data_IF_443992131129
#
_entry.id   IF_443992131129
#
_cell.length_a   1.000
_cell.length_b   1.000
_cell.length_c   1.000
_cell.angle_alpha   90.00
_cell.angle_beta   90.00
_cell.angle_gamma   90.00
#
_symmetry.space_group_name_H-M   'P 1'
#
loop_
_entity.id
_entity.type
_entity.pdbx_description
1 polymer ?
#
# COMPACT_ATOMS: atom_id res chain seq x y z
N UNK A 1 28.24 23.66 10.35
CA UNK A 1 27.59 22.75 11.16
C UNK A 1 26.11 22.38 10.47
N UNK A 2 25.49 23.53 9.48
CA UNK A 2 24.56 22.80 8.34
C UNK A 2 24.68 21.70 7.74
N UNK A 3 25.79 21.53 7.52
CA UNK A 3 26.46 20.32 6.12
C UNK A 3 26.56 19.25 7.05
N UNK A 4 27.11 18.90 8.64
CA UNK A 4 26.79 17.59 9.29
C UNK A 4 25.40 17.04 9.49
N UNK A 5 24.15 17.71 9.18
CA UNK A 5 23.01 17.50 9.45
C UNK A 5 22.41 16.53 8.33
N UNK A 6 23.31 17.32 7.12
CA UNK A 6 22.56 16.77 6.06
C UNK A 6 23.32 15.67 5.81
N UNK A 7 24.49 15.32 5.92
CA UNK A 7 25.38 14.10 5.77
C UNK A 7 24.96 13.50 6.88
N UNK A 8 24.42 13.46 8.10
CA UNK A 8 23.66 12.18 8.70
C UNK A 8 22.66 11.59 8.21
N UNK A 9 21.74 12.85 7.77
CA UNK A 9 20.60 12.37 6.92
C UNK A 9 20.74 11.63 5.81
N UNK A 10 22.18 11.62 4.77
CA UNK A 10 22.13 10.87 3.55
C UNK A 10 22.82 9.95 3.94
N UNK A 11 23.76 9.80 5.29
CA UNK A 11 24.50 8.60 5.67
C UNK A 11 23.42 7.58 6.25
N UNK A 12 22.86 8.15 6.93
CA UNK A 12 21.60 7.21 7.72
C UNK A 12 20.62 6.36 6.38
N UNK A 13 19.99 7.29 5.55
CA UNK A 13 19.07 7.08 4.92
C UNK A 13 19.97 5.92 3.68
N UNK A 14 21.09 6.16 3.32
CA UNK A 14 22.26 4.95 2.28
C UNK A 14 22.36 3.89 3.42
N UNK A 15 22.32 3.79 4.99
CA UNK A 15 22.54 2.52 5.68
C UNK A 15 21.34 1.91 5.85
N UNK A 16 20.82 2.16 6.15
CA UNK A 16 18.87 1.89 6.20
C UNK A 16 18.79 1.38 4.85
N UNK A 17 18.71 1.88 3.73
CA UNK A 17 18.31 1.62 2.19
C UNK A 17 19.01 -0.01 1.97
N UNK A 18 20.71 -0.02 2.42
CA UNK A 18 21.74 -1.29 2.34
C UNK A 18 21.90 -1.93 3.03
N UNK A 19 21.18 -1.66 4.55
CA UNK A 19 21.79 -2.47 5.67
C UNK A 19 20.57 -2.84 6.48
N UNK A 20 19.53 -2.19 6.32
CA UNK A 20 18.16 -2.24 7.14
C UNK A 20 17.35 -3.87 6.82
N UNK A 21 16.95 -4.39 7.49
CA UNK A 21 16.23 -5.73 7.25
C UNK A 21 14.37 -5.14 7.29
N UNK A 22 14.44 -5.90 5.79
CA UNK A 22 12.79 -5.30 5.08
C UNK A 22 11.47 -6.26 6.02
N UNK A 23 11.77 -6.48 7.28
CA UNK A 23 10.97 -6.52 8.43
C UNK A 23 10.96 -5.33 9.57
N UNK A 24 11.79 -4.81 9.46
CA UNK A 24 11.85 -3.45 10.19
C UNK A 24 10.53 -2.33 9.90
N UNK A 25 9.54 -2.76 9.66
CA UNK A 25 8.19 -1.70 9.31
C UNK A 25 7.96 -0.34 10.27
N UNK A 26 8.83 -0.40 11.34
CA UNK A 26 8.38 0.79 12.06
C UNK A 26 9.54 1.35 12.22
N UNK A 27 10.61 0.40 12.31
CA UNK A 27 12.09 0.98 12.97
C UNK A 27 12.76 1.52 11.95
N UNK A 28 12.29 1.84 10.91
CA UNK A 28 13.07 2.71 9.53
C UNK A 28 13.35 4.08 9.14
N UNK A 29 13.40 4.58 8.23
CA UNK A 29 14.21 5.37 7.43
C UNK A 29 12.42 6.84 7.89
N UNK A 30 11.18 6.45 7.47
CA UNK A 30 10.51 7.17 8.16
C UNK A 30 9.87 7.63 9.74
N UNK A 31 10.42 6.49 10.48
CA UNK A 31 10.67 6.63 12.21
C UNK A 31 11.42 7.76 12.33
N UNK A 32 12.60 7.44 12.00
CA UNK A 32 13.73 8.43 12.47
C UNK A 32 13.83 9.86 11.84
N UNK A 33 12.75 10.01 10.54
CA UNK A 33 12.36 11.17 10.12
C UNK A 33 12.00 11.96 10.76
N UNK A 34 10.59 11.19 11.13
CA UNK A 34 9.44 11.31 12.46
C UNK A 34 9.97 12.68 13.66
N UNK A 35 11.12 11.28 14.29
CA UNK A 35 11.93 11.79 15.48
C UNK A 35 12.62 12.88 15.06
N UNK A 36 13.08 13.43 14.12
CA UNK A 36 14.07 14.44 13.85
C UNK A 36 13.28 15.70 13.83
N UNK A 37 12.04 15.80 13.28
CA UNK A 37 10.97 16.51 12.43
C UNK A 37 10.52 17.01 14.44
N UNK A 38 10.45 15.91 14.99
CA UNK A 38 9.52 15.84 16.75
C UNK A 38 10.41 17.19 17.24
N UNK A 39 12.08 16.36 17.19
CA UNK A 39 12.80 16.93 18.23
C UNK A 39 13.12 18.67 17.44
N UNK A 40 13.31 18.80 16.50
CA UNK A 40 12.90 20.26 15.88
C UNK A 40 12.05 21.44 16.71
N UNK A 41 10.52 20.64 16.42
CA UNK A 41 9.55 21.22 17.10
C UNK A 41 9.32 21.04 18.61
N UNK A 42 9.90 20.53 19.41
CA UNK A 42 10.10 20.02 20.60
C UNK A 42 11.42 21.43 21.41
N UNK A 43 12.63 21.29 20.51
CA UNK A 43 14.03 21.71 21.10
C UNK A 43 13.57 24.02 20.59
N UNK A 44 12.39 23.84 19.10
CA UNK A 44 11.78 25.52 19.24
C UNK A 44 10.86 25.63 20.75
N UNK A 45 10.17 24.75 21.22
CA UNK A 45 9.22 24.93 22.34
C UNK A 45 9.92 25.10 23.95
N UNK A 46 10.79 24.25 23.92
CA UNK A 46 11.45 24.53 25.07
C UNK A 46 12.78 25.83 24.74
N UNK A 47 12.83 26.69 23.78
CA UNK A 47 14.27 27.52 23.46
C UNK A 47 15.37 27.04 23.38
N UNK A 48 15.88 25.82 22.78
CA UNK A 48 16.86 25.13 22.75
C UNK A 48 18.10 26.41 22.15
N UNK A 49 19.32 26.63 21.98
CA UNK A 49 20.10 27.11 21.62
C UNK A 49 20.35 26.14 20.15
N UNK A 50 20.87 27.10 18.72
CA UNK A 50 21.07 26.44 17.77
C UNK A 50 22.03 24.85 18.13
N UNK A 51 22.83 25.10 18.73
CA UNK A 51 24.01 24.24 19.30
C UNK A 51 23.26 23.01 19.62
N UNK A 52 22.12 23.04 20.81
CA UNK A 52 21.66 21.76 21.57
C UNK A 52 20.80 21.65 20.22
N UNK A 53 20.06 22.40 19.88
CA UNK A 53 19.32 21.64 18.27
C UNK A 53 20.06 21.01 17.47
N UNK A 54 21.08 21.27 17.22
CA UNK A 54 21.78 20.08 15.70
C UNK A 54 22.39 18.71 16.61
N UNK A 55 22.89 19.04 17.91
CA UNK A 55 22.99 17.96 18.86
C UNK A 55 21.78 17.08 19.02
N UNK A 56 20.56 17.47 19.68
CA UNK A 56 19.51 16.82 19.18
C UNK A 56 19.11 15.97 18.53
N UNK A 57 19.05 16.47 16.62
CA UNK A 57 19.24 15.86 15.70
C UNK A 57 20.01 14.92 15.39
N UNK A 58 21.32 14.92 15.57
CA UNK A 58 22.41 13.96 15.22
C UNK A 58 21.86 12.75 16.11
N UNK A 59 21.27 13.16 17.31
CA UNK A 59 21.02 11.58 18.02
C UNK A 59 19.67 11.05 18.00
N UNK A 60 19.28 11.97 16.80
CA UNK A 60 17.67 11.70 16.34
C UNK A 60 17.58 10.75 15.35
N UNK A 61 19.00 11.40 14.58
CA UNK A 61 18.82 10.81 13.65
C UNK A 61 19.63 9.27 13.38
N UNK A 62 20.71 8.88 14.91
CA UNK A 62 21.54 7.84 14.93
C UNK A 62 20.91 7.20 15.98
N UNK A 63 19.91 7.30 16.67
CA UNK A 63 19.27 6.26 17.98
C UNK A 63 18.87 5.13 17.35
N UNK A 64 18.74 4.80 16.40
CA UNK A 64 18.05 3.44 15.90
C UNK A 64 18.82 2.74 14.76
N UNK A 65 20.57 3.76 14.18
CA UNK A 65 20.72 2.82 13.35
C UNK A 65 21.40 1.05 13.55
N UNK A 66 21.37 1.02 14.82
CA UNK A 66 21.81 0.03 15.47
C UNK A 66 20.67 -1.29 14.83
N UNK A 67 19.66 -0.54 14.35
CA UNK A 67 19.05 -2.11 14.17
C UNK A 67 19.25 -3.09 12.49
N UNK A 68 20.34 -2.47 12.16
CA UNK A 68 20.58 -2.56 11.00
C UNK A 68 22.07 -3.67 11.06
N UNK A 69 22.21 -4.36 12.46
CA UNK A 69 22.69 -5.44 12.91
C UNK A 69 22.12 -5.81 14.17
N UNK A 70 21.38 -5.41 15.34
CA UNK A 70 20.59 -6.46 16.17
C UNK A 70 19.12 -5.85 16.50
N UNK A 71 18.27 -6.65 17.19
CA UNK A 71 17.00 -5.94 17.21
C UNK A 71 17.47 -5.48 18.75
N UNK A 72 18.03 -6.09 19.98
CA UNK A 72 18.37 -6.16 21.29
C UNK A 72 20.05 -5.37 21.24
N UNK A 73 19.92 -3.93 22.10
CA UNK A 73 20.89 -3.72 22.54
C UNK A 73 21.34 -2.77 21.04
N UNK A 74 20.50 -2.48 20.34
CA UNK A 74 20.67 -1.39 19.25
C UNK A 74 21.58 -0.44 19.38
N UNK A 75 20.67 0.42 20.50
CA UNK A 75 21.87 1.68 20.92
C UNK A 75 23.08 1.40 21.51
N UNK A 76 24.00 0.45 21.71
CA UNK A 76 24.95 0.51 22.19
C UNK A 76 25.56 0.51 20.29
N UNK A 77 25.28 -0.38 19.36
CA UNK A 77 25.22 -0.20 18.45
C UNK A 77 25.29 0.92 17.24
N UNK A 78 24.36 1.51 17.77
CA UNK A 78 24.16 2.90 16.72
C UNK A 78 24.91 4.49 17.71
N UNK A 79 25.86 4.11 18.80
CA UNK A 79 26.46 4.97 19.27
C UNK A 79 27.76 4.34 18.85
N UNK A 80 28.16 3.52 18.10
CA UNK A 80 29.53 2.94 17.59
C UNK A 80 29.52 3.67 16.51
N UNK A 81 28.04 3.82 15.67
CA UNK A 81 27.95 4.23 13.99
C UNK A 81 28.21 5.31 14.44
N UNK A 82 27.55 6.21 14.95
CA UNK A 82 27.18 7.83 15.00
C UNK A 82 28.99 8.16 15.83
N UNK A 83 29.35 7.61 16.89
CA UNK A 83 30.93 7.77 16.72
C UNK A 83 32.13 7.79 15.56
N UNK A 84 31.85 7.04 14.97
CA UNK A 84 32.72 6.56 13.82
C UNK A 84 32.18 8.14 12.30
N UNK A 85 31.14 8.25 12.30
CA UNK A 85 30.72 8.94 11.31
C UNK A 85 31.05 10.54 12.47
N UNK A 86 30.87 10.68 13.45
CA UNK A 86 30.82 11.65 13.96
C UNK A 86 32.67 12.29 13.79
N UNK A 87 33.14 10.95 13.98
CA UNK A 87 34.77 11.16 13.66
C UNK A 87 35.91 11.52 13.13
N UNK A 88 34.96 11.04 11.70
CA UNK A 88 35.11 10.94 10.26
C UNK A 88 35.22 12.23 9.66
N UNK A 89 34.06 12.74 10.37
CA UNK A 89 33.61 14.10 9.92
C UNK A 89 34.41 15.49 11.21
N UNK A 90 35.10 15.11 12.12
CA UNK A 90 36.02 16.08 12.84
C UNK A 90 35.39 16.69 13.79
N UNK A 91 34.38 16.12 14.17
CA UNK A 91 33.88 16.87 14.98
C UNK A 91 34.24 16.97 16.55
N UNK A 92 34.29 17.44 17.40
CA UNK A 92 34.57 17.72 18.57
C UNK A 92 34.01 16.26 19.58
N UNK A 93 35.06 15.77 20.35
CA UNK A 93 35.02 14.88 20.99
C UNK A 93 33.59 14.85 22.72
N UNK A 94 33.93 16.45 22.99
CA UNK A 94 32.58 16.58 23.76
C UNK A 94 31.24 16.54 23.11
N UNK A 95 30.92 16.82 21.85
CA UNK A 95 29.78 16.80 21.11
C UNK A 95 29.67 15.22 20.73
N UNK A 96 30.78 14.37 20.68
CA UNK A 96 30.30 13.48 19.90
C UNK A 96 30.03 12.13 21.38
N UNK A 97 30.82 12.31 22.46
CA UNK A 97 30.00 12.03 24.04
C UNK A 97 28.92 12.17 24.42
N UNK A 98 28.40 13.21 24.03
CA UNK A 98 27.23 14.30 24.50
C UNK A 98 25.82 13.67 23.25
N UNK A 99 26.33 13.31 22.35
CA UNK A 99 25.23 12.70 21.29
C UNK A 99 25.22 11.18 21.65
N UNK A 100 26.44 10.43 21.59
CA UNK A 100 26.35 9.17 22.57
C UNK A 100 25.36 9.20 23.71
N UNK A 101 25.58 9.86 24.34
CA UNK A 101 24.63 10.10 25.62
C UNK A 101 23.41 10.21 25.53
N UNK A 102 23.03 10.86 24.32
CA UNK A 102 21.47 11.07 24.18
C UNK A 102 21.02 9.81 23.54
N UNK A 103 21.87 9.42 22.64
CA UNK A 103 21.28 7.64 22.27
C UNK A 103 21.12 6.78 23.07
N UNK A 104 21.99 6.94 24.23
CA UNK A 104 21.53 5.92 25.45
C UNK A 104 20.57 5.92 26.52
N UNK A 105 20.01 7.43 26.23
CA UNK A 105 19.35 7.42 27.31
C UNK A 105 17.37 6.93 26.53
N UNK A 106 17.90 6.79 24.87
CA UNK A 106 16.30 5.75 24.35
C UNK A 106 16.33 4.61 25.20
N UNK A 107 16.78 4.05 25.68
CA UNK A 107 17.21 2.85 26.25
C UNK A 107 15.73 3.26 26.85
N UNK A 108 14.41 1.76 26.72
CA UNK A 108 13.26 1.79 28.16
C UNK A 108 13.09 2.30 29.44
N UNK A 109 14.09 2.04 29.68
CA UNK A 109 14.70 1.77 31.86
C UNK A 109 15.21 3.11 31.90
N UNK A 110 15.76 3.70 30.85
CA UNK A 110 16.97 4.97 31.49
C UNK A 110 15.92 5.84 31.79
N UNK A 111 16.40 6.79 33.21
CA UNK A 111 15.41 7.84 33.32
C UNK A 111 16.53 9.13 33.18
N UNK A 112 15.66 10.00 32.22
CA UNK A 112 16.50 11.30 31.01
C UNK A 112 16.52 12.08 32.97
N UNK A 113 18.16 12.69 32.58
CA UNK A 113 18.21 13.54 34.06
C UNK A 113 17.95 15.25 33.26
N UNK A 114 18.89 15.36 31.83
CA UNK A 114 18.94 16.21 31.58
C UNK A 114 17.61 16.76 30.85
N UNK A 115 17.81 18.27 30.28
CA UNK A 115 16.96 18.79 29.09
C UNK A 115 17.02 18.09 28.32
N UNK A 116 17.93 17.93 27.55
CA UNK A 116 18.28 17.38 26.25
C UNK A 116 17.73 16.09 26.50
N UNK A 117 17.90 15.25 27.25
CA UNK A 117 17.73 13.96 27.29
C UNK A 117 16.33 13.57 27.31
N UNK A 118 15.76 14.63 28.22
CA UNK A 118 14.27 14.54 27.90
C UNK A 118 13.62 14.94 26.87
N UNK A 119 14.29 15.44 26.47
CA UNK A 119 14.07 15.62 24.51
C UNK A 119 13.89 15.22 23.75
N UNK A 120 14.85 13.94 23.55
CA UNK A 120 15.36 12.95 23.03
C UNK A 120 13.99 11.76 23.45
N UNK A 121 13.83 11.40 24.50
CA UNK A 121 13.20 10.70 24.90
C UNK A 121 11.78 10.93 25.07
N UNK A 122 11.24 12.16 24.52
CA UNK A 122 9.87 12.23 24.21
C UNK A 122 9.48 12.63 22.89
N UNK A 123 10.44 12.45 21.91
CA UNK A 123 10.65 12.46 20.70
C UNK A 123 10.73 10.93 19.62
N UNK A 124 11.32 10.38 20.64
CA UNK A 124 11.05 8.96 20.30
C UNK A 124 9.81 8.05 20.36
N UNK A 125 9.07 8.62 21.10
CA UNK A 125 7.92 8.63 22.39
C UNK A 125 6.77 9.32 21.49
N UNK A 126 6.97 10.13 21.01
CA UNK A 126 6.27 11.05 20.12
C UNK A 126 4.70 10.82 19.66
N UNK A 127 4.80 9.32 18.87
CA UNK A 127 3.74 8.74 18.28
C UNK A 127 2.38 8.21 18.93
N UNK A 128 2.93 8.02 20.25
CA UNK A 128 1.69 7.75 21.22
C UNK A 128 0.81 9.40 21.28
N UNK A 129 1.39 10.35 20.52
CA UNK A 129 0.38 11.44 20.43
C UNK A 129 0.01 12.03 18.91
N UNK A 130 0.07 10.92 18.08
CA UNK A 130 0.21 11.33 16.59
C UNK A 130 -1.68 10.90 16.11
N UNK A 131 -2.20 11.78 15.47
CA UNK A 131 -2.94 11.43 14.62
C UNK A 131 -3.24 10.28 14.09
N UNK A 132 -2.30 9.60 13.44
CA UNK A 132 -2.13 8.31 12.90
C UNK A 132 -1.30 7.39 13.66
N UNK A 133 -1.95 7.39 15.22
CA UNK A 133 -1.42 6.19 15.76
C UNK A 133 -1.59 5.15 15.62
N UNK A 134 -2.85 4.40 15.43
CA UNK A 134 -3.03 3.17 14.89
C UNK A 134 -2.71 2.74 13.72
N UNK A 135 -2.33 3.70 12.95
CA UNK A 135 -1.85 2.73 11.50
C UNK A 135 0.32 2.85 11.70
N UNK A 136 0.15 4.19 12.52
CA UNK A 136 1.87 3.58 13.26
C UNK A 136 2.05 2.16 14.28
N UNK A 137 1.17 2.43 15.20
CA UNK A 137 1.23 0.71 15.94
C UNK A 137 0.86 -0.62 15.30
N UNK A 138 0.32 0.04 13.99
CA UNK A 138 -0.27 -1.69 12.91
C UNK A 138 1.23 -1.76 12.22
N UNK A 139 1.83 -0.90 11.99
CA UNK A 139 3.59 -1.28 11.58
C UNK A 139 4.32 -1.65 12.45
N UNK A 140 4.35 -1.37 13.95
CA UNK A 140 5.08 -1.56 15.01
C UNK A 140 4.61 -3.27 15.28
N UNK A 141 3.14 -3.81 15.03
CA UNK A 141 2.56 -4.95 15.33
C UNK A 141 2.80 -5.64 13.90
N UNK A 142 3.22 -5.40 12.52
CA UNK A 142 3.74 -6.31 11.85
C UNK A 142 5.20 -6.78 12.16
N UNK A 143 6.10 -5.80 12.55
CA UNK A 143 7.05 -6.13 12.61
C UNK A 143 7.51 -6.70 13.85
N UNK A 144 7.07 -6.67 15.07
CA UNK A 144 7.26 -7.68 16.14
C UNK A 144 6.64 -9.18 16.05
N UNK A 145 5.44 -9.21 14.78
CA UNK A 145 5.15 -10.71 14.76
C UNK A 145 6.06 -11.50 13.87
N UNK A 146 6.71 -10.56 12.82
CA UNK A 146 7.53 -11.47 11.81
C UNK A 146 9.10 -11.41 12.83
N UNK A 147 10.06 -10.65 13.74
CA UNK A 147 10.93 -10.77 14.36
C UNK A 147 10.62 -12.06 15.58
N UNK A 148 9.28 -11.81 16.34
CA UNK A 148 9.10 -12.96 17.45
C UNK A 148 8.40 -14.41 16.93
N UNK A 149 8.48 -13.99 15.13
CA UNK A 149 7.44 -15.06 15.24
C UNK A 149 6.13 -15.80 15.61
N UNK A 150 5.43 -14.60 15.92
CA UNK A 150 4.23 -14.02 16.93
C UNK A 150 3.07 -13.66 16.26
N UNK A 151 1.83 -14.13 16.48
CA UNK A 151 0.33 -13.74 15.99
C UNK A 151 -0.02 -13.05 17.06
N UNK A 152 -0.40 -11.77 17.02
CA UNK A 152 -0.79 -10.97 18.21
C UNK A 152 -2.47 -11.26 17.50
N UNK A 153 -3.30 -11.35 18.42
CA UNK A 153 -4.79 -11.00 18.12
C UNK A 153 -4.84 -9.37 18.49
N UNK A 154 -6.27 -8.79 17.99
CA UNK A 154 -6.24 -7.45 17.80
C UNK A 154 -6.50 -7.00 19.42
N UNK A 155 -7.23 -8.06 20.04
CA UNK A 155 -7.54 -7.36 21.49
C UNK A 155 -6.29 -7.45 22.01
N UNK A 156 -5.16 -8.95 22.09
CA UNK A 156 -3.68 -8.61 22.60
C UNK A 156 -3.16 -7.30 22.60
N UNK A 157 -2.85 -7.00 20.91
CA UNK A 157 -1.96 -5.87 20.86
C UNK A 157 -2.89 -4.53 21.31
N UNK A 158 -4.14 -4.33 21.21
CA UNK A 158 -4.47 -3.10 22.04
C UNK A 158 -4.31 -2.96 23.52
N UNK A 159 -4.39 -4.51 24.04
CA UNK A 159 -3.94 -4.34 25.78
C UNK A 159 -2.87 -3.90 25.67
N UNK A 160 -1.75 -4.53 25.26
CA UNK A 160 -0.37 -4.25 25.74
C UNK A 160 0.11 -2.87 24.79
N UNK A 161 -0.61 -2.55 24.02
CA UNK A 161 -0.48 -0.75 23.52
C UNK A 161 -0.94 0.16 24.83
N UNK A 162 -2.24 -0.50 25.66
CA UNK A 162 -3.03 0.19 26.58
C UNK A 162 -2.20 0.36 27.85
N UNK A 163 -0.94 -1.16 28.49
CA UNK A 163 -0.52 -1.25 29.32
C UNK A 163 0.97 0.00 28.97
N UNK A 164 1.64 -0.01 27.38
CA UNK A 164 2.26 1.11 27.16
C UNK A 164 2.04 2.22 27.66
N UNK A 165 1.02 2.47 27.15
CA UNK A 165 0.49 4.15 27.39
C UNK A 165 0.33 4.29 28.62
N UNK A 166 -0.15 3.65 29.87
CA UNK A 166 -0.32 3.55 31.09
C UNK A 166 1.28 4.08 31.68
N UNK A 167 2.29 3.38 31.35
CA UNK A 167 3.66 3.15 31.48
C UNK A 167 3.99 4.77 30.90
N UNK A 168 4.08 4.71 29.81
CA UNK A 168 4.84 5.85 29.22
C UNK A 168 4.12 7.30 29.35
N UNK A 169 5.44 7.81 30.21
CA UNK A 169 5.09 9.75 30.60
C UNK A 169 5.98 10.52 29.60
N UNK A 170 5.69 11.73 29.56
CA UNK A 170 6.49 12.74 29.12
C UNK A 170 7.04 13.20 30.13
N UNK A 171 8.13 14.18 29.40
CA UNK A 171 9.10 14.18 30.77
C UNK A 171 9.38 16.06 30.28
N UNK A 172 9.33 16.38 29.25
CA UNK A 172 9.51 17.56 29.25
C UNK A 172 8.24 18.83 29.46
N UNK A 173 8.17 19.86 29.24
CA UNK A 173 7.32 20.57 29.77
C UNK A 173 6.19 20.91 28.72
N UNK A 174 6.77 21.26 27.81
CA UNK A 174 6.65 21.26 26.30
C UNK A 174 5.83 20.20 25.45
N UNK A 175 6.31 18.94 25.85
CA UNK A 175 5.50 17.36 25.70
C UNK A 175 4.44 17.28 26.63
N UNK A 176 4.40 17.64 27.80
CA UNK A 176 3.64 17.33 28.60
C UNK A 176 1.94 18.42 28.31
N UNK A 177 2.31 19.92 28.26
CA UNK A 177 1.50 20.59 27.58
C UNK A 177 0.94 20.15 26.04
N UNK A 178 1.34 19.97 25.17
CA UNK A 178 1.19 20.00 23.74
C UNK A 178 0.88 18.50 23.54
N UNK A 179 1.36 17.59 23.93
CA UNK A 179 1.13 15.93 23.21
C UNK A 179 0.34 15.13 24.53
N UNK A 180 0.82 15.44 25.77
CA UNK A 180 -0.24 14.62 26.76
C UNK A 180 -1.86 14.63 26.92
N UNK A 181 -2.25 15.80 25.57
CA UNK A 181 -3.46 15.51 25.80
C UNK A 181 -3.82 14.69 24.35
N UNK A 182 -3.28 14.83 23.68
CA UNK A 182 -3.26 14.31 22.80
C UNK A 182 -3.29 12.66 22.54
N UNK A 183 -2.19 12.18 23.13
CA UNK A 183 -2.04 11.24 23.62
C UNK A 183 -3.02 10.11 24.61
N UNK A 184 -3.68 11.26 25.32
CA UNK A 184 -5.23 10.68 26.11
C UNK A 184 -6.82 10.71 25.31
N UNK A 185 -6.07 11.63 23.93
CA UNK A 185 -7.28 11.42 23.40
C UNK A 185 -7.01 9.97 22.76
N UNK A 186 -6.01 9.64 22.00
CA UNK A 186 -5.48 8.20 21.37
C UNK A 186 -5.86 6.93 22.48
N UNK A 187 -5.73 7.19 24.10
CA UNK A 187 -5.57 6.17 24.94
C UNK A 187 -7.55 5.99 25.08
N UNK A 188 -8.45 7.27 24.88
CA UNK A 188 -9.49 6.88 24.96
C UNK A 188 -9.98 6.03 23.95
N UNK A 189 -9.40 6.77 22.41
CA UNK A 189 -9.82 5.82 21.52
C UNK A 189 -9.16 4.09 21.33
N UNK A 190 -8.35 3.87 21.87
CA UNK A 190 -7.73 2.55 22.32
C UNK A 190 -8.86 1.52 23.52
N UNK A 191 -9.22 2.32 24.54
CA UNK A 191 -10.33 1.59 25.24
C UNK A 191 -11.68 1.41 24.75
N UNK A 192 -11.63 2.59 23.72
CA UNK A 192 -13.06 2.65 23.50
C UNK A 192 -13.25 1.05 22.12
N UNK A 193 -12.14 0.76 21.49
CA UNK A 193 -11.46 -0.29 20.62
C UNK A 193 -11.79 -1.56 21.45
N UNK A 194 -11.06 -1.58 22.63
CA UNK A 194 -10.83 -2.69 23.60
C UNK A 194 -12.39 -2.96 23.97
N UNK A 195 -13.35 -2.45 24.56
CA UNK A 195 -14.90 -2.46 24.91
C UNK A 195 -15.58 -3.12 23.79
N UNK A 196 -14.90 -2.73 22.66
CA UNK A 196 -16.11 -2.84 21.50
C UNK A 196 -15.37 -4.41 21.08
N UNK A 197 -14.45 -4.71 21.33
CA UNK A 197 -13.98 -6.06 21.02
C UNK A 197 -14.47 -7.06 21.97
N UNK A 198 -14.07 -7.02 23.18
CA UNK A 198 -14.48 -7.56 24.88
C UNK A 198 -16.32 -7.68 24.46
N UNK A 199 -17.00 -6.76 24.19
CA UNK A 199 -18.44 -6.51 24.22
C UNK A 199 -18.91 -7.44 22.56
N UNK A 200 -17.83 -7.48 21.88
CA UNK A 200 -18.40 -8.47 20.88
C UNK A 200 -17.95 -9.93 21.19
N UNK A 201 -17.10 -10.27 21.99
CA UNK A 201 -17.22 -11.34 22.24
C UNK A 201 -17.85 -11.64 23.46
N UNK A 202 -17.82 -11.07 24.33
CA UNK A 202 -19.25 -11.59 25.33
C UNK A 202 -20.79 -11.69 24.43
N UNK A 203 -21.32 -10.68 23.60
CA UNK A 203 -22.32 -11.40 22.46
C UNK A 203 -22.08 -12.64 21.93
N UNK A 204 -20.67 -12.65 21.05
CA UNK A 204 -20.14 -14.66 20.63
C UNK A 204 -20.51 -15.47 21.52
N UNK A 205 -20.81 -15.61 22.86
CA UNK A 205 -21.12 -16.89 23.84
C UNK A 205 -22.61 -16.96 23.90
N UNK A 206 -23.27 -16.03 23.39
CA UNK A 206 -24.73 -15.78 22.88
C UNK A 206 -25.30 -16.69 22.07
N UNK A 207 -24.72 -16.31 20.89
CA UNK A 207 -25.13 -16.55 19.63
C UNK A 207 -24.45 -16.73 18.47
N UNK A 208 -24.28 -18.14 17.81
CA UNK A 208 -24.25 -18.26 17.04
C UNK A 208 -22.89 -18.63 16.41
N UNK A 209 -21.60 -19.11 16.51
CA UNK A 209 -20.36 -19.06 16.12
C UNK A 209 -20.22 -18.88 14.39
N UNK A 210 -20.80 -19.21 14.11
CA UNK A 210 -20.61 -19.20 12.19
C UNK A 210 -21.21 -18.45 11.14
N UNK A 211 -21.88 -17.32 11.40
CA UNK A 211 -22.41 -16.70 10.73
C UNK A 211 -21.93 -14.57 10.39
N UNK A 212 -20.71 -14.76 11.44
CA UNK A 212 -20.00 -13.30 11.06
C UNK A 212 -18.74 -13.56 10.36
N UNK A 213 -18.35 -14.86 10.57
CA UNK A 213 -16.76 -15.03 9.92
C UNK A 213 -17.16 -15.42 8.90
N UNK A 214 -18.14 -16.20 8.61
CA UNK A 214 -18.77 -16.40 6.81
C UNK A 214 -19.36 -15.03 6.33
N UNK A 215 -19.76 -14.13 7.04
CA UNK A 215 -20.05 -13.06 6.45
C UNK A 215 -19.15 -12.24 5.88
N UNK A 216 -18.17 -12.07 6.93
CA UNK A 216 -16.87 -11.20 6.48
C UNK A 216 -16.23 -11.88 5.63
N UNK A 217 -16.01 -12.81 5.08
CA UNK A 217 -15.53 -13.77 4.40
C UNK A 217 -16.02 -13.60 2.69
N UNK A 218 -17.39 -13.70 2.62
CA UNK A 218 -17.89 -13.10 1.61
C UNK A 218 -17.88 -11.78 1.17
N UNK A 219 -18.12 -10.78 1.98
CA UNK A 219 -17.52 -9.51 2.02
C UNK A 219 -16.71 -9.03 1.84
N UNK A 220 -15.48 -9.68 2.20
CA UNK A 220 -14.19 -9.04 1.50
C UNK A 220 -13.79 -9.97 0.56
N UNK A 221 -14.20 -11.12 0.14
CA UNK A 221 -13.83 -11.92 -0.92
C UNK A 221 -14.76 -10.99 -2.38
N UNK A 222 -15.84 -10.77 -1.76
CA UNK A 222 -16.86 -9.99 -3.39
C UNK A 222 -16.36 -8.43 -3.11
N UNK A 223 -15.81 -7.84 -2.63
CA UNK A 223 -15.11 -6.33 -2.21
C UNK A 223 -13.80 -6.91 -3.53
N UNK A 224 -13.01 -7.58 -2.66
CA UNK A 224 -11.79 -8.11 -3.96
C UNK A 224 -12.26 -8.27 -5.89
N UNK A 225 -13.27 -8.92 -5.40
CA UNK A 225 -13.47 -9.48 -7.24
C UNK A 225 -14.46 -8.33 -7.54
N UNK A 226 -14.63 -7.10 -7.18
CA UNK A 226 -15.17 -5.95 -7.03
C UNK A 226 -13.75 -5.41 -7.98
N UNK A 227 -12.86 -5.07 -6.78
CA UNK A 227 -11.52 -4.04 -6.97
C UNK A 227 -10.94 -4.78 -8.27
N UNK A 228 -10.38 -6.12 -8.31
CA UNK A 228 -9.88 -6.52 -9.27
C UNK A 228 -10.63 -6.28 -10.88
N UNK A 229 -12.07 -6.46 -10.90
CA UNK A 229 -12.81 -6.53 -12.29
C UNK A 229 -12.43 -4.81 -12.16
N UNK A 230 -12.89 -4.44 -11.94
CA UNK A 230 -12.59 -2.76 -11.69
C UNK A 230 -11.29 -2.53 -12.46
N UNK A 231 -9.83 -2.66 -11.90
CA UNK A 231 -8.59 -2.98 -12.32
C UNK A 231 -8.38 -3.49 -13.83
N UNK A 232 -9.50 -4.62 -14.01
CA UNK A 232 -8.81 -5.17 -15.04
C UNK A 232 -9.66 -4.24 -16.43
N UNK A 233 -11.08 -3.61 -15.90
CA UNK A 233 -11.44 -2.84 -17.04
C UNK A 233 -10.59 -1.42 -17.26
N UNK A 234 -10.08 -1.04 -16.16
CA UNK A 234 -9.10 0.65 -15.87
C UNK A 234 -7.76 0.28 -16.84
N UNK A 235 -7.36 -0.89 -16.73
CA UNK A 235 -5.71 -1.50 -17.71
C UNK A 235 -6.43 -1.92 -19.15
N UNK A 236 -7.94 -2.23 -19.74
CA UNK A 236 -8.34 -1.78 -20.88
C UNK A 236 -8.82 -1.11 -21.70
N UNK A 237 -9.03 -0.22 -20.89
CA UNK A 237 -9.34 1.44 -21.38
C UNK A 237 -8.24 2.20 -21.58
N UNK A 238 -7.34 1.80 -20.51
CA UNK A 238 -5.63 2.33 -21.12
C UNK A 238 -5.38 1.85 -22.31
N UNK A 239 -5.45 0.77 -22.42
CA UNK A 239 -4.66 -0.05 -23.86
C UNK A 239 -5.95 0.44 -25.04
N UNK A 240 -6.95 0.48 -24.95
CA UNK A 240 -7.94 1.09 -25.93
C UNK A 240 -7.86 2.73 -26.01
N UNK A 241 -7.66 3.35 -25.18
CA UNK A 241 -6.67 4.62 -25.50
C UNK A 241 -5.72 5.00 -26.14
N UNK A 242 -4.97 4.23 -25.50
CA UNK A 242 -2.65 4.34 -26.59
C UNK A 242 -3.62 3.73 -27.62
N UNK A 243 -4.39 2.89 -28.35
CA UNK A 243 -4.66 2.38 -29.69
C UNK A 243 -5.60 3.39 -30.01
N UNK A 244 -5.82 4.59 -29.41
CA UNK A 244 -7.33 4.84 -30.63
C UNK A 244 -5.53 6.07 -30.74
N UNK A 245 -5.36 6.54 -30.47
CA UNK A 245 -3.91 7.44 -30.04
C UNK A 245 -3.24 7.15 -31.19
N UNK A 246 -2.60 6.04 -31.51
CA UNK A 246 -1.78 5.65 -32.89
C UNK A 246 -2.02 5.23 -33.68
N UNK A 247 -3.72 4.99 -33.98
CA UNK A 247 -4.71 4.88 -34.96
C UNK A 247 -4.82 6.33 -35.56
N UNK A 248 -5.08 7.22 -34.65
CA UNK A 248 -5.17 9.07 -34.82
C UNK A 248 -4.30 9.41 -35.08
N UNK A 249 -2.73 8.82 -34.87
CA UNK A 249 -1.18 9.59 -35.39
C UNK A 249 -1.28 8.82 -36.96
N UNK A 250 -1.50 7.46 -36.73
CA UNK A 250 -0.78 7.38 -38.30
C UNK A 250 -2.02 7.60 -39.52
N UNK A 251 -3.92 7.74 -38.90
CA UNK A 251 -4.40 8.25 -40.25
C UNK A 251 -4.17 9.41 -40.25
N UNK A 252 -3.56 10.60 -39.42
CA UNK A 252 -3.46 11.74 -39.44
C UNK A 252 -2.10 12.39 -40.78
N UNK A 253 -1.06 11.07 -40.09
CA UNK A 253 0.30 11.41 -40.51
C UNK A 253 1.20 10.80 -41.47
N UNK A 254 0.79 9.13 -41.55
CA UNK A 254 1.15 8.50 -42.37
C UNK A 254 0.42 8.09 -43.53
N UNK A 255 -1.24 7.99 -43.71
CA UNK A 255 -2.08 7.39 -44.40
C UNK A 255 -1.82 8.44 -45.58
N UNK A 256 -2.24 9.62 -45.43
CA UNK A 256 -2.16 10.94 -46.72
C UNK A 256 -0.83 10.97 -47.19
N UNK A 257 0.51 10.04 -46.44
CA UNK A 257 2.02 10.24 -47.34
C UNK A 257 1.95 8.78 -48.13
N UNK A 258 0.62 7.72 -48.45
CA UNK A 258 0.84 6.54 -48.85
C UNK A 258 0.31 7.04 -50.14
N UNK A 259 -0.04 8.37 -50.65
CA UNK A 259 -0.14 8.20 -51.96
C UNK A 259 0.64 8.45 -52.97
N UNK A 260 1.98 9.39 -52.27
CA UNK A 260 3.15 9.09 -53.00
C UNK A 260 4.28 7.76 -53.32
N UNK A 261 4.13 7.54 -54.33
CA UNK A 261 5.51 6.15 -54.94
C UNK A 261 6.37 6.44 -54.02
N UNK A 262 6.67 7.26 -53.94
CA UNK A 262 8.52 7.51 -53.13
C UNK A 262 8.34 7.10 -51.69
N UNK A 263 7.16 6.75 -51.47
CA UNK A 263 6.75 6.20 -49.83
C UNK A 263 6.27 5.06 -49.94
N UNK A 264 6.11 4.45 -50.90
CA UNK A 264 5.65 3.02 -51.10
C UNK A 264 6.18 1.89 -50.10
N UNK A 265 7.01 2.38 -49.78
CA UNK A 265 7.67 1.20 -48.15
C UNK A 265 7.25 1.47 -46.85
N UNK A 266 6.29 2.64 -46.62
CA UNK A 266 5.60 2.88 -45.80
C UNK A 266 4.35 2.09 -45.56
N UNK A 267 3.56 1.40 -46.85
CA UNK A 267 2.63 0.63 -47.13
C UNK A 267 2.37 -0.62 -46.24
N UNK A 268 2.95 -1.93 -46.17
CA UNK A 268 3.13 -2.52 -45.51
C UNK A 268 3.49 -2.42 -44.15
N UNK A 269 4.38 -1.29 -43.27
CA UNK A 269 4.38 -1.58 -42.01
C UNK A 269 3.22 -0.25 -41.49
N UNK A 270 2.64 0.01 -41.72
CA UNK A 270 1.76 0.94 -41.56
C UNK A 270 0.14 -0.22 -41.50
N UNK A 271 0.01 -0.75 -42.54
CA UNK A 271 -0.94 -1.75 -42.51
C UNK A 271 -0.57 -2.71 -41.35
N UNK A 272 0.38 -3.20 -41.41
CA UNK A 272 0.97 -4.39 -39.91
C UNK A 272 0.36 -3.37 -38.77
N UNK A 273 0.55 -2.02 -38.61
CA UNK A 273 0.73 -1.49 -37.15
C UNK A 273 -1.05 -1.42 -37.14
N UNK A 274 -1.69 -0.63 -38.37
CA UNK A 274 -3.08 -0.60 -38.28
C UNK A 274 -3.76 -1.88 -38.08
N UNK A 275 -3.12 -2.92 -38.24
CA UNK A 275 -4.03 -4.65 -38.16
C UNK A 275 -3.69 -4.73 -36.86
N UNK A 276 -2.58 -5.05 -36.27
CA UNK A 276 -2.67 -4.47 -34.52
C UNK A 276 -3.11 -3.94 -34.11
N UNK A 277 -3.23 -2.42 -34.12
CA UNK A 277 -3.95 -1.44 -32.96
C UNK A 277 -5.53 -2.28 -33.07
N UNK A 278 -5.80 -2.12 -34.06
CA UNK A 278 -7.32 -2.59 -34.48
C UNK A 278 -7.96 -3.75 -33.68
N UNK A 279 -6.65 -4.83 -33.96
CA UNK A 279 -7.32 -5.57 -33.11
C UNK A 279 -7.36 -5.94 -31.94
N UNK A 280 -6.25 -5.22 -30.91
CA UNK A 280 -5.93 -4.77 -29.87
C UNK A 280 -7.06 -3.95 -29.12
N UNK A 281 -7.95 -3.00 -30.09
CA UNK A 281 -9.03 -2.03 -29.95
C UNK A 281 -10.14 -3.34 -29.19
N UNK A 282 -10.37 -4.17 -30.21
CA UNK A 282 -11.42 -5.07 -30.12
C UNK A 282 -11.50 -5.99 -29.31
N UNK A 283 -10.82 -6.39 -28.64
CA UNK A 283 -9.81 -7.50 -27.77
C UNK A 283 -10.56 -6.54 -26.84
N UNK A 284 -9.49 -5.14 -26.36
CA UNK A 284 -10.01 -4.48 -25.36
C UNK A 284 -11.40 -4.39 -24.80
N UNK A 285 -12.31 -3.87 -25.85
CA UNK A 285 -14.04 -3.82 -25.95
C UNK A 285 -14.87 -4.82 -25.45
N UNK A 286 -14.10 -6.15 -25.68
CA UNK A 286 -14.84 -7.56 -25.70
C UNK A 286 -14.20 -7.96 -24.11
N UNK A 287 -12.77 -7.54 -23.62
CA UNK A 287 -12.69 -7.69 -22.64
C UNK A 287 -13.70 -7.14 -21.55
N UNK A 288 -14.32 -5.93 -21.67
CA UNK A 288 -14.68 -4.79 -21.02
C UNK A 288 -16.30 -5.12 -21.36
N UNK A 289 -16.83 -5.59 -22.14
CA UNK A 289 -18.42 -5.73 -22.60
C UNK A 289 -18.64 -6.93 -21.41
N UNK A 290 -20.01 -6.04 -21.07
CA UNK A 290 -20.95 -6.82 -20.34
C UNK A 290 -21.74 -7.41 -20.50
N UNK A 291 -21.85 -8.98 -20.25
CA UNK A 291 -22.26 -9.87 -20.51
C UNK A 291 -22.87 -11.11 -19.62
N UNK A 292 -24.20 -10.57 -19.78
CA UNK A 292 -25.17 -10.38 -18.33
C UNK A 292 -26.14 -12.26 -19.37
N UNK A 293 -25.80 -13.26 -18.74
CA UNK A 293 -26.63 -14.66 -19.06
C UNK A 293 -28.00 -14.15 -18.02
N UNK A 294 -29.25 -14.25 -18.16
CA UNK A 294 -30.45 -14.03 -17.62
C UNK A 294 -31.15 -15.06 -17.74
N UNK A 295 -31.48 -15.93 -16.59
CA UNK A 295 -32.45 -17.35 -16.15
C UNK A 295 -33.66 -16.79 -15.81
N UNK A 296 -35.25 -17.06 -16.30
CA UNK A 296 -36.25 -16.78 -15.50
C UNK A 296 -36.27 -17.73 -14.51
N UNK A 297 -36.15 -16.67 -13.17
CA UNK A 297 -36.11 -17.07 -11.75
C UNK A 297 -37.59 -17.73 -11.78
N UNK A 298 -37.76 -19.11 -11.16
CA UNK A 298 -38.85 -19.33 -10.72
C UNK A 298 -38.70 -19.84 -8.67
N UNK A 299 -39.92 -19.62 -8.10
CA UNK A 299 -39.79 -20.21 -6.67
C UNK A 299 -38.97 -21.53 -6.57
N UNK A 300 -39.45 -22.65 -7.24
CA UNK A 300 -39.00 -23.80 -7.06
C UNK A 300 -37.46 -23.78 -7.32
N UNK A 301 -37.19 -23.14 -8.61
CA UNK A 301 -35.81 -22.90 -8.35
C UNK A 301 -34.92 -22.13 -7.28
N UNK A 302 -35.72 -21.37 -6.45
CA UNK A 302 -35.00 -21.17 -5.40
C UNK A 302 -34.41 -21.99 -4.52
N UNK A 303 -35.93 -22.65 -4.15
CA UNK A 303 -36.31 -23.37 -3.11
C UNK A 303 -34.78 -24.93 -3.62
N UNK A 304 -35.00 -25.07 -4.49
CA UNK A 304 -34.19 -26.30 -4.74
C UNK A 304 -32.72 -25.78 -4.96
N UNK A 305 -32.12 -24.28 -4.63
CA UNK A 305 -30.94 -23.76 -4.65
C UNK A 305 -30.13 -23.95 -5.70
N UNK A 306 -30.99 -24.03 -7.07
CA UNK A 306 -30.68 -24.22 -8.50
C UNK A 306 -30.05 -22.55 -9.21
N UNK A 307 -30.49 -21.34 -8.28
CA UNK A 307 -30.60 -20.48 -9.32
C UNK A 307 -29.98 -19.24 -7.99
N UNK A 308 -29.53 -17.84 -8.26
CA UNK A 308 -29.08 -17.25 -7.35
C UNK A 308 -29.79 -16.15 -7.56
N UNK A 309 -30.62 -15.72 -6.87
CA UNK A 309 -31.62 -14.37 -6.94
C UNK A 309 -30.58 -13.08 -6.21
N UNK A 310 -29.43 -12.86 -5.99
CA UNK A 310 -28.09 -11.69 -5.88
C UNK A 310 -27.67 -11.32 -7.04
N UNK A 311 -27.82 -12.46 -7.62
CA UNK A 311 -27.15 -12.09 -8.84
C UNK A 311 -27.91 -11.09 -10.23
N UNK A 312 -27.98 -9.70 -10.05
CA UNK A 312 -28.43 -8.89 -11.00
C UNK A 312 -28.89 -9.32 -12.26
N UNK A 313 -28.15 -10.09 -13.07
CA UNK A 313 -28.51 -10.76 -14.09
C UNK A 313 -30.15 -11.49 -14.13
N UNK A 314 -30.16 -12.14 -12.89
CA UNK A 314 -31.52 -12.90 -12.63
C UNK A 314 -32.47 -12.32 -11.98
N UNK A 315 -32.13 -11.60 -11.02
CA UNK A 315 -33.92 -10.86 -10.61
C UNK A 315 -34.09 -9.76 -11.31
N UNK A 316 -33.38 -8.96 -12.48
CA UNK A 316 -33.60 -7.99 -12.77
C UNK A 316 -34.87 -8.00 -13.84
N UNK A 317 -35.21 -9.50 -13.89
CA UNK A 317 -36.59 -10.18 -14.50
C UNK A 317 -38.11 -10.76 -14.12
N UNK A 318 -37.57 -10.54 -12.79
CA UNK A 318 -38.39 -10.58 -12.10
C UNK A 318 -39.24 -9.96 -11.40
N UNK A 319 -40.82 -10.35 -11.00
CA UNK A 319 -41.76 -9.17 -10.52
C UNK A 319 -41.15 -8.88 -9.08
N UNK A 320 -41.57 -7.25 -8.53
CA UNK A 320 -41.61 -7.58 -7.33
C UNK A 320 -41.79 -8.44 -5.96
N UNK A 321 -43.20 -8.63 -6.17
CA UNK A 321 -43.56 -9.64 -5.49
C UNK A 321 -42.62 -10.81 -5.11
N UNK A 322 -42.21 -11.49 -6.59
CA UNK A 322 -41.62 -12.39 -6.30
C UNK A 322 -40.03 -12.27 -5.79
N UNK A 323 -39.78 -10.96 -5.86
CA UNK A 323 -37.78 -10.73 -5.56
C UNK A 323 -38.17 -10.95 -4.07
N UNK A 324 -39.26 -9.90 -3.77
CA UNK A 324 -39.27 -9.93 -2.08
C UNK A 324 -39.45 -11.27 -1.94
N UNK A 325 -40.38 -12.04 -1.62
CA UNK A 325 -40.26 -13.32 -1.19
C UNK A 325 -39.57 -13.84 -1.42
N UNK A 326 -38.93 -13.81 -2.07
CA UNK A 326 -37.71 -14.79 -2.34
C UNK A 326 -36.75 -14.27 -1.80
N UNK A 327 -36.30 -12.73 -1.37
CA UNK A 327 -35.64 -12.52 -0.41
C UNK A 327 -35.56 -12.60 1.40
N UNK A 328 -37.06 -12.75 1.42
CA UNK A 328 -37.58 -13.22 2.94
C UNK A 328 -37.08 -15.02 3.05
N UNK A 329 -37.37 -15.37 2.24
CA UNK A 329 -37.20 -16.62 1.73
C UNK A 329 -35.19 -17.08 2.39
N UNK A 330 -34.71 -16.65 1.78
CA UNK A 330 -33.00 -16.71 2.17
C UNK A 330 -32.96 -16.08 3.30
N UNK A 331 -33.78 -15.07 4.04
CA UNK A 331 -33.30 -14.55 5.30
C UNK A 331 -33.84 -15.91 6.45
N UNK A 332 -34.69 -16.34 5.91
CA UNK A 332 -35.22 -17.52 6.96
C UNK A 332 -34.60 -18.87 6.43
N UNK A 333 -34.29 -18.82 5.44
CA UNK A 333 -33.54 -20.16 5.42
C UNK A 333 -31.87 -20.07 4.82
N UNK A 334 -30.70 -19.89 5.65
CA UNK A 334 -29.38 -20.02 6.34
C UNK A 334 -28.96 -20.51 5.40
N UNK A 335 -29.01 -21.78 5.04
CA UNK A 335 -28.38 -22.70 3.90
C UNK A 335 -28.17 -22.56 2.66
N UNK A 336 -29.89 -21.95 2.24
CA UNK A 336 -29.99 -21.10 0.56
C UNK A 336 -29.35 -19.90 0.74
N UNK A 337 -29.39 -18.94 1.66
CA UNK A 337 -28.17 -18.08 1.54
C UNK A 337 -27.11 -18.22 1.34
N UNK A 338 -26.68 -18.82 2.29
CA UNK A 338 -24.95 -19.15 1.74
C UNK A 338 -24.84 -19.37 0.27
N UNK A 339 -25.70 -20.54 0.38
CA UNK A 339 -25.49 -21.63 -1.10
C UNK A 339 -25.67 -20.33 -2.50
N UNK A 340 -26.63 -19.57 -2.01
CA UNK A 340 -26.48 -18.75 -3.27
C UNK A 340 -25.54 -17.48 -3.24
N UNK A 341 -24.76 -16.93 -1.97
CA UNK A 341 -23.43 -16.48 -1.57
C UNK A 341 -22.22 -16.75 -2.31
N UNK A 342 -22.44 -18.62 -2.53
CA UNK A 342 -21.18 -19.18 -2.77
C UNK A 342 -21.21 -19.12 -4.41
N UNK A 343 -22.52 -19.43 -4.89
CA UNK A 343 -22.93 -19.63 -6.15
C UNK A 343 -22.20 -18.14 -6.72
N UNK A 344 -22.95 -17.18 -6.48
CA UNK A 344 -22.54 -15.72 -6.86
C UNK A 344 -21.19 -15.42 -6.86
N UNK A 345 -20.03 -16.07 -5.89
CA UNK A 345 -18.64 -16.34 -5.68
C UNK A 345 -17.61 -16.59 -6.92
N UNK A 346 -18.25 -17.82 -7.12
CA UNK A 346 -17.87 -18.58 -7.99
C UNK A 346 -18.18 -17.83 -9.54
N UNK A 347 -19.67 -17.48 -9.76
CA UNK A 347 -19.71 -16.63 -11.23
C UNK A 347 -18.64 -15.49 -11.43
N UNK A 348 -18.85 -14.84 -10.42
CA UNK A 348 -17.94 -13.77 -10.25
C UNK A 348 -16.25 -14.16 -10.45
N UNK A 349 -16.11 -15.06 -9.87
CA UNK A 349 -14.75 -15.63 -10.36
C UNK A 349 -14.27 -16.22 -11.86
N UNK A 350 -15.66 -16.90 -12.17
CA UNK A 350 -15.34 -16.95 -13.80
C UNK A 350 -15.51 -15.92 -15.12
N UNK A 351 -16.32 -14.78 -14.52
CA UNK A 351 -16.32 -13.42 -15.34
C UNK A 351 -15.10 -12.34 -14.98
N UNK A 352 -14.24 -12.75 -14.10
CA UNK A 352 -13.27 -12.56 -13.41
C UNK A 352 -11.95 -13.00 -14.70
N UNK A 353 -11.85 -14.50 -14.56
CA UNK A 353 -11.15 -15.45 -14.58
C UNK A 353 -11.02 -14.61 -16.76
N UNK A 354 -12.16 -14.87 -17.06
CA UNK A 354 -12.05 -14.61 -18.61
C UNK A 354 -11.99 -12.94 -18.73
N UNK A 355 -12.04 -11.83 -17.98
CA UNK A 355 -11.92 -10.73 -18.42
C UNK A 355 -10.33 -10.45 -18.18
N UNK A 356 -9.78 -11.12 -17.17
CA UNK A 356 -7.80 -11.47 -17.23
C UNK A 356 -7.66 -11.88 -18.10
N UNK A 357 -7.95 -13.45 -19.16
CA UNK A 357 -7.56 -13.66 -19.49
C UNK A 357 -7.85 -13.33 -21.18
N UNK A 358 -8.25 -12.48 -21.37
CA UNK A 358 -8.71 -11.42 -22.86
C UNK A 358 -8.18 -10.27 -22.67
N UNK A 359 -7.75 -9.72 -21.80
CA UNK A 359 -6.56 -8.85 -20.88
C UNK A 359 -5.01 -8.87 -21.61
N UNK A 360 -5.11 -10.86 -20.97
CA UNK A 360 -3.70 -10.47 -21.40
C UNK A 360 -3.23 -11.17 -22.79
N UNK A 361 -4.04 -11.46 -23.91
CA UNK A 361 -4.22 -12.09 -24.96
C UNK A 361 -4.41 -9.89 -25.66
N UNK A 362 -4.46 -9.34 -24.92
CA UNK A 362 -4.69 -7.78 -26.10
C UNK A 362 -3.50 -7.61 -25.45
N UNK A 363 -2.41 -7.30 -24.37
CA UNK A 363 -1.60 -7.24 -24.09
C UNK A 363 -0.67 -8.04 -24.91
N UNK A 364 -0.67 -8.86 -25.20
CA UNK A 364 0.22 -9.86 -25.61
C UNK A 364 0.52 -9.62 -27.23
N UNK A 365 -0.95 -9.19 -27.89
CA UNK A 365 -1.54 -9.14 -29.28
C UNK A 365 -0.65 -7.93 -29.35
N UNK A 366 -0.81 -6.20 -28.50
CA UNK A 366 -0.47 -4.99 -28.48
C UNK A 366 1.38 -5.43 -28.68
N UNK A 367 1.64 -5.66 -27.66
CA UNK A 367 3.34 -5.95 -27.61
C UNK A 367 3.81 -6.24 -28.71
N UNK A 368 3.82 -7.73 -29.00
CA UNK A 368 3.93 -7.95 -30.51
C UNK A 368 3.72 -7.49 -31.59
N UNK A 369 2.29 -6.75 -31.56
CA UNK A 369 2.25 -5.60 -32.74
C UNK A 369 3.29 -4.52 -32.62
N UNK A 370 3.46 -4.22 -31.54
CA UNK A 370 4.63 -2.80 -31.52
C UNK A 370 5.52 -3.70 -31.98
N UNK A 371 6.33 -4.34 -31.85
CA UNK A 371 7.60 -4.93 -31.91
C UNK A 371 7.23 -5.40 -33.62
N UNK A 372 6.33 -5.84 -34.09
CA UNK A 372 7.02 -6.57 -35.43
C UNK A 372 6.14 -5.07 -36.36
N UNK A 373 5.33 -4.25 -36.09
CA UNK A 373 5.52 -3.08 -36.81
C UNK A 373 6.98 -1.92 -36.97
N UNK A 374 7.23 -1.99 -36.13
CA UNK A 374 8.86 -1.59 -35.94
C UNK A 374 9.33 -1.61 -36.69
N UNK A 375 9.72 -3.47 -36.68
CA UNK A 375 11.04 -4.09 -37.53
C UNK A 375 10.05 -4.02 -39.07
N UNK A 376 9.16 -3.79 -39.18
CA UNK A 376 8.74 -3.69 -40.60
C UNK A 376 9.07 -2.49 -40.81
N UNK A 377 9.16 -1.53 -39.98
CA UNK A 377 9.23 -0.08 -40.75
C UNK A 377 10.93 0.22 -40.84
N UNK A 378 12.01 -0.63 -40.39
CA UNK A 378 13.24 -0.56 -40.39
C UNK A 378 13.47 -1.61 -41.35
N UNK A 379 12.96 -2.57 -41.21
CA UNK A 379 13.18 -3.61 -42.70
C UNK A 379 12.83 -2.89 -43.68
N UNK A 380 11.56 -2.23 -44.25
CA UNK A 380 11.09 -1.54 -45.32
C UNK A 380 12.09 -0.16 -45.79
N UNK A 381 12.16 0.43 -44.71
CA UNK A 381 13.23 2.00 -45.03
C UNK A 381 14.48 1.13 -45.35
N UNK A 382 15.17 -0.04 -45.09
CA UNK A 382 16.70 -0.91 -45.29
C UNK A 382 16.85 -0.92 -46.56
N UNK A 383 15.34 -1.62 -46.99
CA UNK A 383 15.37 -2.19 -48.72
C UNK A 383 15.18 -0.93 -49.27
N UNK A 384 14.29 0.08 -48.97
CA UNK A 384 14.35 1.42 -50.20
C UNK A 384 15.80 1.89 -49.97
N UNK A 385 15.98 2.18 -49.08
CA UNK A 385 17.77 2.78 -49.21
C UNK A 385 18.33 2.24 -49.76
N UNK A 386 19.06 0.38 -50.21
CA UNK A 386 19.85 -0.27 -50.61
C UNK A 386 19.88 0.44 -52.06
N UNK A 387 18.60 0.46 -52.88
CA UNK A 387 19.09 0.49 -54.08
C UNK A 387 19.84 1.90 -54.47
N UNK A 388 19.56 2.70 -53.69
CA UNK A 388 19.98 4.10 -54.01
C UNK A 388 21.36 4.14 -53.39
N UNK A 389 22.20 3.69 -52.21
CA UNK A 389 23.21 3.33 -52.34
C UNK A 389 24.06 2.35 -52.94
N UNK A 390 23.60 1.92 -54.24
CA UNK A 390 24.31 0.64 -55.11
C UNK A 390 24.51 2.03 -56.49
N UNK A 391 23.34 3.10 -56.34
CA UNK A 391 23.93 4.20 -57.23
C UNK A 391 24.51 5.40 -57.47
N UNK A 392 24.98 5.64 -56.29
CA UNK A 392 26.23 6.48 -55.79
C UNK A 392 27.68 5.63 -55.61
#
# INVERSE_FOLDING_TARGET
MEDIIEKAEQFVSDLFETRLSTVNFYHNINHTRRVVEDISQLAEWEGCSEKETKILKLAAWFHDTGFVEVDKGHEEVSVKIVQEFLQSNQVSKDIIDLVADLILVSIKDVEPKTKLQKLIKDADCSHVASENYFEISNLLRKENSLKLNTSFTDLEWLEGNKEFFEWHKFYSDSAKLKWQPLKALNLRELDAKIDKIKAKQASKQSSNKFGRGVETMFRVTLKNHIELSAIADTKANILLSVNAIIISVALSNLVPKLDNLSNAFLVWPTLVLMLFSVTSVVLSVLSTRPNISSVNVTKEMIMNKQTNILFFGNFHKMGLKDFEWGIDYLMENQDVLYNSLTKDLYYLGLVLERKYRLLRITYTVFMFGIVISALAFIISYYNFMKPLKDLV
#
